data_IF_980760699530
#
_entry.id   IF_980760699530
#
_cell.length_a   1.000
_cell.length_b   1.000
_cell.length_c   1.000
_cell.angle_alpha   90.00
_cell.angle_beta   90.00
_cell.angle_gamma   90.00
#
_symmetry.space_group_name_H-M   'P 1'
#
loop_
_entity.id
_entity.type
_entity.pdbx_description
1 polymer ?
#
# COMPACT_ATOMS: atom_id res chain seq x y z
N UNK A 1 -5.49 0.34 8.50
CA UNK A 1 -4.47 1.85 8.23
C UNK A 1 -5.82 2.57 8.78
N UNK A 2 -5.39 3.58 9.49
CA UNK A 2 -5.97 4.54 10.40
C UNK A 2 -5.27 5.50 10.57
N UNK A 3 -4.31 6.37 9.98
CA UNK A 3 -3.22 7.37 10.20
C UNK A 3 -2.79 7.21 8.93
N UNK A 4 -2.38 5.77 8.02
CA UNK A 4 -1.95 6.16 6.61
C UNK A 4 -3.25 5.68 5.75
N UNK A 5 -3.87 7.22 4.74
CA UNK A 5 -4.88 7.27 3.82
C UNK A 5 -4.40 7.13 2.50
N UNK A 6 -5.59 7.24 1.66
CA UNK A 6 -5.29 7.03 0.35
C UNK A 6 -4.57 8.08 -0.42
N UNK A 7 -4.65 9.37 -0.53
CA UNK A 7 -3.58 10.34 -0.85
C UNK A 7 -1.94 10.47 -0.59
N UNK A 8 -2.16 9.70 0.80
CA UNK A 8 -0.49 9.49 1.22
C UNK A 8 0.03 8.45 0.51
N UNK A 9 -0.66 7.09 0.05
CA UNK A 9 -0.22 6.35 -1.15
C UNK A 9 0.09 6.22 -2.28
N UNK A 10 -1.27 7.41 -2.96
CA UNK A 10 -1.17 7.87 -4.10
C UNK A 10 0.02 8.57 -4.32
N UNK A 11 0.15 9.47 -3.64
CA UNK A 11 1.23 10.02 -3.67
C UNK A 11 3.04 9.32 -3.50
N UNK A 12 2.93 8.27 -2.84
CA UNK A 12 4.02 7.01 -2.76
C UNK A 12 3.94 6.86 -4.10
N UNK A 13 3.28 6.08 -4.46
CA UNK A 13 2.78 5.48 -5.91
C UNK A 13 3.37 6.23 -7.06
N UNK A 14 2.96 7.25 -7.14
CA UNK A 14 3.24 8.22 -8.19
C UNK A 14 4.95 8.73 -8.02
N UNK A 15 5.45 8.65 -7.38
CA UNK A 15 6.81 8.59 -7.24
C UNK A 15 7.70 7.30 -7.42
N UNK A 16 7.41 6.13 -7.93
CA UNK A 16 7.98 5.08 -8.49
C UNK A 16 7.54 4.85 -9.65
N UNK A 17 8.36 4.24 -10.24
CA UNK A 17 8.25 3.64 -12.05
C UNK A 17 6.88 3.25 -12.04
N UNK A 18 6.67 2.51 -13.29
CA UNK A 18 5.48 1.95 -13.65
C UNK A 18 5.13 0.51 -13.37
N UNK A 19 6.37 0.13 -13.11
CA UNK A 19 6.19 -1.37 -12.27
C UNK A 19 7.15 -0.91 -10.97
N UNK A 20 6.43 -1.52 -9.58
CA UNK A 20 7.05 -1.42 -8.21
C UNK A 20 6.44 -2.08 -7.31
N UNK A 21 7.02 -2.10 -6.45
CA UNK A 21 6.72 -3.04 -5.48
C UNK A 21 6.49 -2.89 -3.80
N UNK A 22 5.90 -3.92 -3.10
CA UNK A 22 5.63 -3.26 -1.88
C UNK A 22 6.69 -2.61 -1.11
N UNK A 23 7.82 -3.24 -1.27
CA UNK A 23 8.36 -2.03 0.08
C UNK A 23 8.97 -1.22 -0.62
N UNK A 24 9.14 -0.86 -2.08
CA UNK A 24 9.03 0.30 -2.92
C UNK A 24 7.99 1.27 -2.07
N UNK A 25 6.81 0.96 -2.29
CA UNK A 25 5.53 1.70 -1.67
C UNK A 25 5.98 2.20 0.16
N UNK A 26 6.01 1.16 0.92
CA UNK A 26 6.45 1.31 2.30
C UNK A 26 7.59 2.66 2.68
N UNK A 27 8.83 1.93 1.58
CA UNK A 27 10.15 3.32 1.82
C UNK A 27 9.80 4.45 1.63
N UNK A 28 8.79 4.31 0.55
CA UNK A 28 8.16 5.87 -0.07
C UNK A 28 7.09 6.22 0.47
N UNK A 29 6.23 5.96 1.24
CA UNK A 29 5.24 6.33 2.46
C UNK A 29 5.89 6.48 4.09
N UNK A 30 6.71 6.01 4.16
CA UNK A 30 7.80 6.54 5.28
C UNK A 30 8.58 7.55 5.27
N UNK A 31 9.31 7.46 3.48
CA UNK A 31 10.03 8.71 3.57
C UNK A 31 9.04 9.98 3.51
N UNK A 32 7.84 9.95 2.71
CA UNK A 32 6.83 11.12 2.47
C UNK A 32 5.75 11.31 3.92
N UNK A 33 5.67 10.19 4.31
CA UNK A 33 4.76 10.70 5.44
C UNK A 33 4.90 9.95 7.03
N UNK A 34 6.33 10.29 7.18
CA UNK A 34 6.66 9.76 8.61
C UNK A 34 5.97 9.53 9.52
N UNK A 35 5.35 10.85 10.11
CA UNK A 35 4.78 10.49 11.15
C UNK A 35 3.40 9.68 11.31
N UNK A 36 2.58 9.67 9.92
CA UNK A 36 1.69 8.81 9.94
C UNK A 36 2.39 7.18 9.51
N UNK A 37 2.95 7.19 8.99
CA UNK A 37 3.55 5.84 9.24
C UNK A 37 3.92 5.36 10.39
N UNK A 38 4.92 6.08 11.46
CA UNK A 38 5.09 6.08 12.94
C UNK A 38 4.13 5.62 14.05
N UNK A 39 3.00 6.26 13.60
CA UNK A 39 1.90 6.27 13.94
C UNK A 39 1.00 4.94 14.12
N UNK A 40 1.19 4.43 12.89
CA UNK A 40 0.30 3.28 12.14
C UNK A 40 1.21 2.01 12.69
N UNK A 41 2.55 1.98 12.65
CA UNK A 41 3.50 0.56 13.05
C UNK A 41 3.27 0.50 14.37
N UNK A 42 2.94 1.17 15.00
CA UNK A 42 3.31 1.18 16.84
C UNK A 42 2.15 0.50 17.17
N UNK A 43 0.91 0.27 16.27
CA UNK A 43 -0.33 -0.41 16.20
C UNK A 43 -0.22 -1.97 16.41
N UNK A 44 1.19 -2.21 15.85
CA UNK A 44 2.05 -3.80 15.79
C UNK A 44 3.23 -3.65 16.91
N UNK A 45 3.28 -2.78 17.52
CA UNK A 45 4.19 -2.94 18.45
C UNK A 45 3.91 -3.95 19.38
N UNK A 46 3.07 -4.82 20.03
CA UNK A 46 2.76 -6.03 20.32
C UNK A 46 3.09 -7.54 19.57
N UNK A 47 3.01 -7.22 18.80
CA UNK A 47 3.59 -8.22 17.25
C UNK A 47 4.91 -9.05 18.27
N UNK A 48 5.39 -10.35 18.17
CA UNK A 48 6.45 -10.55 17.51
C UNK A 48 7.51 -10.44 16.49
N UNK A 49 6.49 -9.90 15.64
CA UNK A 49 7.35 -9.45 14.37
C UNK A 49 6.60 -7.82 13.82
N UNK A 50 6.45 -6.88 14.40
CA UNK A 50 6.28 -6.00 14.48
C UNK A 50 6.03 -5.24 12.20
N UNK A 51 7.34 -5.23 11.88
CA UNK A 51 7.46 -4.86 10.50
C UNK A 51 6.95 -5.84 9.58
N UNK A 52 7.28 -6.49 9.68
CA UNK A 52 6.29 -8.16 8.73
C UNK A 52 4.84 -8.11 9.28
N UNK A 53 4.03 -8.04 10.56
CA UNK A 53 2.58 -7.45 10.09
C UNK A 53 2.34 -5.91 9.46
N UNK A 54 3.25 -5.16 10.21
CA UNK A 54 2.69 -3.79 9.37
C UNK A 54 2.84 -3.87 7.52
N UNK A 55 3.67 -4.80 6.98
CA UNK A 55 4.48 -4.89 5.44
C UNK A 55 2.72 -5.46 5.13
N UNK A 56 2.73 -6.57 5.88
CA UNK A 56 1.69 -7.36 5.59
C UNK A 56 0.00 -6.87 4.95
N UNK A 57 -0.02 -6.12 6.22
CA UNK A 57 -1.69 -5.08 6.30
C UNK A 57 -1.57 -3.96 5.22
N UNK A 58 -0.70 -3.32 5.27
CA UNK A 58 -0.27 -2.38 4.30
C UNK A 58 -0.18 -2.76 2.70
N UNK A 59 0.40 -3.59 2.33
CA UNK A 59 0.54 -4.57 1.27
C UNK A 59 -1.27 -4.78 1.03
N UNK A 60 -1.57 -5.45 1.49
CA UNK A 60 -3.26 -5.48 1.46
C UNK A 60 -4.04 -4.33 1.11
N UNK A 61 -3.43 -3.25 2.11
CA UNK A 61 -4.44 -2.55 2.11
C UNK A 61 -4.02 -1.62 0.56
N UNK A 62 -2.98 -1.50 0.29
CA UNK A 62 -2.59 -0.94 -1.00
C UNK A 62 -3.20 -1.41 -2.16
N UNK A 63 -3.02 -2.85 -2.11
CA UNK A 63 -3.70 -3.47 -3.24
C UNK A 63 -5.92 -3.58 -3.01
N UNK A 64 -6.40 -3.35 -1.72
CA UNK A 64 -7.56 -2.95 -1.67
C UNK A 64 -8.30 -1.65 -2.36
N UNK A 65 -7.24 -0.72 -1.66
CA UNK A 65 -7.45 0.90 -2.32
C UNK A 65 -7.60 1.04 -3.64
N UNK A 66 -6.40 0.63 -4.08
CA UNK A 66 -5.85 1.09 -5.57
C UNK A 66 -6.61 0.11 -6.73
N UNK A 67 -7.43 -0.77 -6.60
CA UNK A 67 -8.12 -2.34 -7.38
C UNK A 67 -8.35 -1.00 -8.08
N UNK A 68 -8.17 -1.91 -9.57
CA UNK A 68 -8.37 -0.85 -10.60
C UNK A 68 -7.66 -0.02 -11.36
N UNK A 69 -6.72 0.29 -10.38
CA UNK A 69 -5.88 1.66 -11.06
C UNK A 69 -4.03 1.07 -10.82
N UNK A 70 -4.35 -0.27 -10.36
CA UNK A 70 -2.87 -1.09 -10.24
C UNK A 70 -2.92 -2.07 -10.28
N UNK A 71 -2.12 -2.93 -11.21
CA UNK A 71 -2.30 -4.71 -11.12
C UNK A 71 -1.05 -5.35 -10.33
N UNK A 72 -1.54 -6.52 -9.74
CA UNK A 72 -0.76 -7.16 -9.27
C UNK A 72 0.35 -8.02 -11.04
N UNK A 73 1.30 -8.37 -10.46
CA UNK A 73 2.40 -8.80 -11.70
C UNK A 73 3.13 -10.08 -11.30
N UNK A 74 3.88 -9.97 -10.37
CA UNK A 74 4.56 -11.32 -9.84
C UNK A 74 5.11 -11.28 -8.17
N UNK A 75 5.79 -12.00 -8.02
CA UNK A 75 6.47 -12.09 -6.61
C UNK A 75 7.90 -11.63 -6.97
N UNK A 76 8.57 -10.48 -6.37
CA UNK A 76 9.52 -9.96 -6.56
C UNK A 76 10.26 -9.92 -4.70
N UNK A 77 11.90 -10.28 -5.01
CA UNK A 77 12.64 -10.25 -3.80
C UNK A 77 13.08 -8.40 -4.15
N UNK A 78 12.95 -7.96 -2.66
CA UNK A 78 13.83 -6.57 -2.53
C UNK A 78 14.00 -6.09 -1.40
N UNK A 79 14.41 -5.49 -0.52
CA UNK A 79 15.35 -5.22 0.78
C UNK A 79 14.05 -4.63 1.19
N UNK A 80 13.50 -4.82 2.37
CA UNK A 80 12.39 -4.16 3.00
C UNK A 80 12.93 -3.40 4.36
N UNK A 81 12.00 -2.96 4.96
CA UNK A 81 12.00 -1.57 5.67
C UNK A 81 13.22 -2.02 6.85
N UNK A 82 13.77 -3.48 7.33
CA UNK A 82 14.64 -3.68 8.19
C UNK A 82 15.58 -3.82 7.37
N UNK A 83 16.23 -3.61 6.11
CA UNK A 83 17.45 -3.88 5.69
C UNK A 83 17.54 -5.45 5.03
N UNK A 84 16.74 -6.05 5.16
CA UNK A 84 16.54 -7.13 4.64
C UNK A 84 16.03 -7.79 3.42
N UNK A 85 16.49 -8.83 2.32
CA UNK A 85 15.90 -9.35 0.85
C UNK A 85 14.81 -9.95 1.27
N UNK A 86 13.97 -9.47 1.46
CA UNK A 86 12.29 -10.75 1.49
C UNK A 86 11.59 -10.14 0.10
N UNK A 87 11.07 -11.81 -0.24
CA UNK A 87 9.60 -11.83 -1.30
C UNK A 87 8.43 -11.03 -0.87
N UNK A 88 8.53 -9.95 -2.09
CA UNK A 88 7.20 -9.53 -1.71
C UNK A 88 6.20 -9.47 -2.86
N UNK A 89 5.19 -8.24 -2.84
CA UNK A 89 4.06 -7.88 -4.10
C UNK A 89 4.55 -7.28 -5.06
N UNK A 90 4.81 -7.30 -6.58
CA UNK A 90 5.31 -6.19 -7.45
C UNK A 90 4.21 -5.89 -8.45
N UNK A 91 3.76 -4.63 -8.22
CA UNK A 91 2.58 -4.12 -9.24
C UNK A 91 3.03 -3.31 -10.48
N UNK A 92 1.79 -3.38 -11.62
CA UNK A 92 1.90 -2.25 -12.49
C UNK A 92 0.67 -1.24 -12.88
N UNK A 93 1.41 0.01 -12.95
CA UNK A 93 0.26 0.63 -13.39
C UNK A 93 -0.15 0.43 -14.15
N UNK A 94 -1.85 0.42 -13.80
CA UNK A 94 -2.89 0.48 -15.12
C UNK A 94 -3.20 2.07 -15.40
N UNK A 95 -3.27 3.09 -14.55
CA UNK A 95 -3.38 4.49 -14.83
C UNK A 95 -2.32 5.27 -13.97
N UNK A 96 -1.84 6.33 -14.65
CA UNK A 96 -0.82 7.46 -14.50
C UNK A 96 -1.34 8.61 -14.61
N UNK A 97 -1.53 9.56 -13.59
CA UNK A 97 -1.23 9.30 -12.33
C UNK A 97 -2.87 8.54 -11.05
N UNK A 98 -1.57 7.88 -10.53
CA UNK A 98 -2.81 7.18 -9.68
C UNK A 98 -3.55 8.13 -8.76
N UNK A 99 -5.10 7.70 -8.61
CA UNK A 99 -5.65 8.86 -7.64
C UNK A 99 -6.05 8.60 -6.33
N UNK A 100 -5.91 7.00 -6.46
CA UNK A 100 -6.55 6.58 -4.57
C UNK A 100 -7.92 6.81 -4.69
N UNK A 101 -8.92 6.96 -6.06
CA UNK A 101 -10.37 6.81 -6.08
C UNK A 101 -10.64 5.67 -6.48
N UNK A 102 -10.47 4.50 -5.85
CA UNK A 102 -11.08 3.64 -6.02
C UNK A 102 -12.70 3.70 -5.84
N UNK A 103 -12.98 3.06 -7.03
CA UNK A 103 -14.50 2.98 -7.17
C UNK A 103 -15.45 2.26 -5.85
N UNK A 104 -16.48 2.83 -5.19
CA UNK A 104 -17.12 3.01 -4.09
C UNK A 104 -17.66 1.57 -3.84
N UNK A 105 -16.67 1.01 -2.73
CA UNK A 105 -17.00 -0.56 -2.31
C UNK A 105 -18.90 -0.18 -1.63
N UNK A 106 -19.25 -0.89 -2.39
CA UNK A 106 -21.01 -0.78 -2.19
C UNK A 106 -22.07 0.52 -2.21
N UNK A 107 -22.22 0.75 -3.43
CA UNK A 107 -23.55 1.02 -3.93
C UNK A 107 -23.96 -0.24 -3.74
N UNK A 108 -24.60 -0.63 -2.62
CA UNK A 108 -26.23 -1.32 -2.63
C UNK A 108 -27.20 -0.73 -3.03
N UNK A 109 -27.70 -1.84 -3.89
CA UNK A 109 -29.09 -1.19 -5.09
C UNK A 109 -29.72 -0.86 -4.08
N UNK A 110 -30.44 0.42 -3.75
CA UNK A 110 -31.66 0.46 -3.23
C UNK A 110 -32.62 1.01 -4.28
N UNK A 111 -33.10 0.03 -4.88
CA UNK A 111 -33.91 -0.22 -6.28
C UNK A 111 -34.42 -1.84 -6.27
N UNK A 112 -35.74 -1.84 -5.26
CA UNK A 112 -36.82 -2.86 -5.61
C UNK A 112 -37.73 -2.16 -5.32
N UNK A 113 -38.87 -1.40 -5.32
CA UNK A 113 -40.07 -1.56 -5.19
C UNK A 113 -40.94 -2.09 -3.76
#
# INVERSE_FOLDING_TARGET
MQYINSQMVADAINQLDDRFDAHGVEKRTLRLHTNAFAQELTRYATSPDPLRQFSAAFAKFVDALFRGEIRQTQKVTSENLGGEQSPNQQWEKVMNPVTGVGQPIGAVTQDAM
#
